data_IF_028001961688
#
_entry.id   IF_028001961688
#
_cell.length_a   1.000
_cell.length_b   1.000
_cell.length_c   1.000
_cell.angle_alpha   90.00
_cell.angle_beta   90.00
_cell.angle_gamma   90.00
#
_symmetry.space_group_name_H-M   'P 1'
#
loop_
_entity.id
_entity.type
_entity.pdbx_description
1 polymer ?
#
# COMPACT_ATOMS: atom_id res chain seq x y z
N UNK A 1 28.89 26.19 -17.15
CA UNK A 1 28.29 25.25 -16.44
C UNK A 1 28.33 24.01 -16.43
N UNK A 2 27.76 23.57 -17.82
CA UNK A 2 27.74 22.03 -17.71
C UNK A 2 29.11 21.63 -18.02
N UNK A 3 29.41 22.43 -18.62
CA UNK A 3 31.60 21.85 -19.34
C UNK A 3 32.28 21.83 -17.57
N UNK A 4 31.77 22.61 -16.82
CA UNK A 4 32.06 22.40 -15.67
C UNK A 4 31.63 21.06 -15.19
N UNK A 5 30.43 20.23 -14.45
CA UNK A 5 29.83 19.59 -14.57
C UNK A 5 30.45 18.13 -15.22
N UNK A 6 30.78 18.19 -16.73
CA UNK A 6 31.72 17.37 -17.10
C UNK A 6 32.88 16.97 -16.80
N UNK A 7 33.70 18.15 -16.68
CA UNK A 7 34.94 18.23 -16.12
C UNK A 7 35.28 17.53 -14.37
N UNK A 8 34.16 18.04 -13.58
CA UNK A 8 34.14 17.05 -11.65
C UNK A 8 33.88 16.00 -12.23
N UNK A 9 32.63 15.68 -13.60
CA UNK A 9 32.01 13.90 -13.22
C UNK A 9 33.60 13.33 -13.77
N UNK A 10 34.75 14.27 -14.87
CA UNK A 10 35.34 13.08 -15.93
C UNK A 10 37.12 13.03 -14.96
N UNK A 11 37.09 13.75 -14.04
CA UNK A 11 38.20 13.94 -12.86
C UNK A 11 37.66 12.81 -11.64
N UNK A 12 36.35 12.23 -11.50
CA UNK A 12 35.99 11.38 -10.14
C UNK A 12 35.81 9.74 -10.49
N UNK A 13 36.88 9.04 -10.13
CA UNK A 13 37.03 7.73 -10.41
C UNK A 13 35.70 6.90 -9.80
N UNK A 14 35.34 7.66 -8.94
CA UNK A 14 34.35 7.02 -7.87
C UNK A 14 33.14 7.15 -9.05
N UNK A 15 33.19 8.14 -9.38
CA UNK A 15 31.52 8.72 -10.37
C UNK A 15 31.54 7.86 -11.43
N UNK A 16 33.25 7.46 -12.07
CA UNK A 16 33.38 6.83 -13.07
C UNK A 16 32.41 4.90 -13.10
N UNK A 17 33.24 4.53 -11.59
CA UNK A 17 32.94 3.03 -11.59
C UNK A 17 31.15 3.22 -11.35
N UNK A 18 30.80 3.84 -10.74
CA UNK A 18 29.50 4.37 -10.44
C UNK A 18 28.62 4.19 -11.88
N UNK A 19 28.85 5.07 -12.68
CA UNK A 19 27.89 4.92 -14.12
C UNK A 19 28.76 3.72 -14.35
N UNK A 20 29.17 2.60 -14.69
CA UNK A 20 29.40 1.67 -15.64
C UNK A 20 28.41 0.66 -14.29
N UNK A 21 28.49 0.95 -13.14
CA UNK A 21 27.63 -0.52 -12.42
C UNK A 21 26.02 0.32 -12.56
N UNK A 22 25.04 1.31 -12.72
CA UNK A 22 23.87 1.59 -12.57
C UNK A 22 23.69 1.50 -14.04
N UNK A 23 24.73 1.75 -15.21
CA UNK A 23 24.35 1.80 -16.67
C UNK A 23 23.90 -0.03 -17.02
N UNK A 24 23.98 -0.83 -15.90
CA UNK A 24 24.27 -2.66 -16.37
C UNK A 24 23.16 -3.35 -15.68
N UNK A 25 22.13 -2.15 -14.73
CA UNK A 25 21.38 -2.85 -13.67
C UNK A 25 20.92 -1.45 -13.04
N UNK A 26 19.53 -2.42 -11.88
CA UNK A 26 18.92 -0.89 -11.48
C UNK A 26 19.86 -0.70 -10.60
N UNK A 27 18.95 0.72 -10.05
CA UNK A 27 19.83 1.34 -8.53
C UNK A 27 19.69 0.97 -7.49
N UNK A 28 18.64 0.45 -7.54
CA UNK A 28 18.32 -0.48 -6.02
C UNK A 28 19.21 -1.89 -5.92
N UNK A 29 19.61 -2.35 -6.75
CA UNK A 29 20.49 -3.65 -6.88
C UNK A 29 22.26 -2.67 -6.43
N UNK A 30 22.12 -1.89 -6.99
CA UNK A 30 23.70 -1.01 -6.96
C UNK A 30 23.90 -0.41 -5.35
N UNK A 31 22.39 0.19 -5.03
CA UNK A 31 22.83 0.45 -3.93
C UNK A 31 22.59 0.31 -2.73
N UNK A 32 21.98 -1.34 -3.00
CA UNK A 32 22.67 -1.94 -1.47
C UNK A 32 23.63 -2.26 -0.64
N UNK A 33 23.19 -1.73 0.53
CA UNK A 33 24.85 -2.04 1.55
C UNK A 33 24.82 -3.55 2.15
N UNK A 34 25.91 -3.93 1.94
CA UNK A 34 25.84 -5.25 2.21
C UNK A 34 25.98 -5.57 3.57
N UNK A 35 26.12 -4.79 4.23
CA UNK A 35 26.87 -5.09 5.98
C UNK A 35 25.29 -4.69 6.59
N UNK A 36 24.23 -4.18 5.72
CA UNK A 36 23.24 -3.77 6.52
C UNK A 36 22.35 -4.88 6.30
N UNK A 37 22.19 -5.51 5.38
CA UNK A 37 21.81 -7.23 4.96
C UNK A 37 22.30 -8.80 5.90
N UNK A 38 23.74 -8.02 6.04
CA UNK A 38 24.15 -9.09 7.06
C UNK A 38 23.98 -8.69 8.56
N UNK A 39 23.76 -7.67 8.78
CA UNK A 39 23.63 -7.26 10.43
C UNK A 39 21.91 -7.41 10.33
N UNK A 40 21.12 -7.15 9.70
CA UNK A 40 19.36 -7.38 10.12
C UNK A 40 19.43 -8.75 10.72
N UNK A 41 19.20 -9.03 12.18
CA UNK A 41 18.54 -10.03 12.68
C UNK A 41 16.85 -10.10 12.36
N UNK A 42 16.51 -11.54 12.13
CA UNK A 42 15.19 -11.57 12.43
C UNK A 42 14.51 -12.06 13.96
N UNK A 43 15.30 -12.16 14.32
CA UNK A 43 15.04 -12.95 15.80
C UNK A 43 14.48 -11.80 16.73
N UNK A 44 13.42 -12.65 17.00
CA UNK A 44 12.34 -11.68 18.10
C UNK A 44 12.51 -12.80 19.35
N UNK A 45 12.19 -11.75 20.58
CA UNK A 45 12.14 -11.88 22.07
C UNK A 45 10.27 -12.47 22.59
N UNK A 46 9.74 -11.77 21.67
CA UNK A 46 7.86 -12.03 21.69
C UNK A 46 7.90 -11.71 19.85
N UNK A 47 7.29 -13.31 19.35
CA UNK A 47 6.75 -13.56 18.58
C UNK A 47 5.36 -13.87 18.28
N UNK A 48 4.58 -12.89 17.81
CA UNK A 48 2.97 -13.22 17.53
C UNK A 48 2.37 -14.00 16.23
N UNK A 49 3.55 -14.01 15.28
CA UNK A 49 2.88 -14.53 13.93
C UNK A 49 3.17 -15.92 13.77
N UNK A 50 2.08 -17.04 14.03
CA UNK A 50 2.20 -18.50 13.53
C UNK A 50 1.41 -18.67 12.17
N UNK A 51 0.93 -17.82 11.51
CA UNK A 51 -0.14 -18.25 10.40
C UNK A 51 0.68 -17.67 9.34
N UNK A 52 -0.34 -18.00 8.40
CA UNK A 52 0.17 -17.98 6.29
C UNK A 52 -0.16 -16.32 6.27
N UNK A 53 0.91 -15.99 5.42
CA UNK A 53 0.38 -14.31 5.10
C UNK A 53 -0.25 -14.63 4.09
N UNK A 54 -1.18 -13.23 3.93
CA UNK A 54 -2.02 -13.07 2.69
C UNK A 54 -1.35 -12.33 1.83
N UNK A 55 -2.37 -12.42 0.86
CA UNK A 55 -1.47 -11.89 -0.33
C UNK A 55 -2.65 -11.05 -1.70
N UNK A 56 -2.46 -9.44 -1.28
CA UNK A 56 -3.10 -9.00 -2.27
C UNK A 56 -3.11 -8.81 -3.78
N UNK A 57 -2.12 -9.16 -4.56
CA UNK A 57 -1.57 -9.52 -5.53
C UNK A 57 -1.72 -7.91 -5.67
N UNK A 58 -1.96 -7.62 -7.67
CA UNK A 58 -2.24 -6.68 -8.09
C UNK A 58 -3.38 -5.38 -7.75
N UNK A 59 -3.27 -5.31 -6.52
CA UNK A 59 -4.39 -4.25 -6.12
C UNK A 59 -3.38 -3.68 -4.84
N UNK A 60 -4.17 -2.28 -4.67
CA UNK A 60 -4.24 -1.20 -3.78
C UNK A 60 -4.75 -1.58 -2.41
N UNK A 61 -5.01 -2.86 -1.62
CA UNK A 61 -5.79 -3.11 -0.17
C UNK A 61 -5.09 -3.34 0.16
N UNK A 62 -3.79 -2.69 0.75
CA UNK A 62 -2.80 -3.07 2.21
C UNK A 62 -4.21 -3.00 3.16
N UNK A 63 -4.48 -1.50 3.36
CA UNK A 63 -4.78 -1.18 4.55
C UNK A 63 -5.93 -2.18 4.55
N UNK A 64 -6.81 -2.79 3.96
CA UNK A 64 -8.05 -3.70 3.86
C UNK A 64 -6.91 -4.85 4.81
N UNK A 65 -6.21 -5.82 4.03
CA UNK A 65 -5.39 -6.79 4.31
C UNK A 65 -4.50 -6.66 5.88
N UNK A 66 -4.00 -5.40 6.20
CA UNK A 66 -3.63 -5.34 7.52
C UNK A 66 -4.57 -5.52 8.76
N UNK A 67 -5.34 -4.66 8.20
CA UNK A 67 -6.89 -4.33 9.51
C UNK A 67 -7.53 -6.50 9.54
N UNK A 68 -7.67 -6.66 8.34
CA UNK A 68 -8.12 -7.96 8.59
C UNK A 68 -7.29 -8.92 8.99
N UNK A 69 -6.03 -9.09 9.06
CA UNK A 69 -4.70 -9.72 9.45
C UNK A 69 -4.68 -9.32 10.91
N UNK A 70 -5.13 -8.45 11.44
CA UNK A 70 -5.02 -7.95 12.92
C UNK A 70 -6.49 -9.06 13.50
N UNK A 71 -7.08 -8.67 13.24
CA UNK A 71 -8.77 -9.40 13.56
C UNK A 71 -8.82 -10.92 12.98
N UNK A 72 -8.32 -11.30 12.21
CA UNK A 72 -8.22 -13.04 12.54
C UNK A 72 -7.69 -13.45 13.34
N UNK A 73 -6.41 -13.14 14.19
CA UNK A 73 -5.84 -13.90 15.12
C UNK A 73 -6.72 -14.60 16.58
N UNK A 74 -7.28 -13.26 17.12
CA UNK A 74 -8.35 -13.73 17.73
C UNK A 74 -9.77 -14.15 17.33
N UNK A 75 -10.09 -14.05 15.83
CA UNK A 75 -11.05 -14.59 15.59
C UNK A 75 -10.52 -16.63 15.39
N UNK A 76 -9.42 -16.60 15.00
CA UNK A 76 -9.10 -18.38 14.95
C UNK A 76 -9.05 -18.46 16.47
N UNK A 77 -8.13 -18.16 17.37
CA UNK A 77 -8.19 -18.45 18.53
C UNK A 77 -9.59 -18.76 19.42
N UNK A 78 -10.80 -18.31 18.98
CA UNK A 78 -12.09 -18.18 19.45
C UNK A 78 -12.74 -19.19 18.60
N UNK A 79 -12.80 -19.88 17.57
CA UNK A 79 -13.13 -20.64 16.91
C UNK A 79 -12.26 -21.49 16.76
N UNK A 80 -10.97 -22.13 17.43
CA UNK A 80 -10.94 -23.21 17.49
C UNK A 80 -9.91 -23.78 16.37
N UNK A 81 -9.53 -22.68 15.32
CA UNK A 81 -9.44 -23.28 13.77
C UNK A 81 -7.40 -22.76 13.53
N UNK A 82 -7.28 -23.40 13.10
CA UNK A 82 -5.53 -23.49 12.47
C UNK A 82 -5.30 -22.66 11.19
N UNK A 83 -6.70 -22.59 10.46
CA UNK A 83 -6.24 -21.70 9.04
C UNK A 83 -7.73 -20.57 9.25
N UNK A 84 -7.61 -19.59 8.92
CA UNK A 84 -8.58 -18.43 8.78
C UNK A 84 -8.56 -17.48 8.11
N UNK A 85 -9.06 -16.82 7.22
CA UNK A 85 -8.66 -15.15 6.52
C UNK A 85 -10.72 -15.11 6.51
N UNK A 86 -10.67 -13.61 6.75
CA UNK A 86 -11.81 -12.53 6.15
C UNK A 86 -11.77 -12.91 5.13
N UNK A 87 -12.64 -12.69 4.13
CA UNK A 87 -13.03 -12.18 2.61
C UNK A 87 -12.58 -10.80 2.81
N UNK A 88 -11.52 -10.83 1.70
CA UNK A 88 -10.93 -9.33 1.47
C UNK A 88 -11.69 -8.73 0.45
N UNK A 89 -11.93 -9.90 -0.02
CA UNK A 89 -13.20 -9.17 -1.60
C UNK A 89 -14.44 -8.89 -0.84
N UNK A 90 -15.32 -9.27 -0.04
CA UNK A 90 -16.67 -8.77 0.59
C UNK A 90 -16.24 -7.34 1.38
N UNK A 91 -14.92 -6.45 1.83
CA UNK A 91 -15.16 -5.39 2.41
C UNK A 91 -14.70 -4.53 1.31
N UNK A 92 -13.55 -5.39 0.40
CA UNK A 92 -13.03 -4.22 -0.99
C UNK A 92 -15.03 -3.79 -1.72
N UNK A 93 -16.18 -4.89 -2.05
CA UNK A 93 -17.15 -4.66 -3.21
C UNK A 93 -17.69 -4.10 -2.03
N UNK A 94 -18.17 -3.34 -0.82
CA UNK A 94 -18.59 -2.73 0.05
C UNK A 94 -17.86 -1.62 -0.32
N UNK A 95 -16.39 -1.18 0.38
CA UNK A 95 -15.83 -0.10 0.05
C UNK A 95 -15.83 0.30 -1.25
N UNK A 96 -15.96 -0.16 -2.16
CA UNK A 96 -16.15 0.45 -4.09
C UNK A 96 -17.44 0.97 -3.83
N UNK A 97 -18.45 0.36 -3.61
CA UNK A 97 -19.65 0.33 -3.84
C UNK A 97 -20.11 1.98 -2.90
N UNK A 98 -19.45 1.78 -1.14
CA UNK A 98 -20.06 3.46 -0.45
C UNK A 98 -18.99 4.46 -1.34
N UNK A 99 -17.85 4.26 -1.79
CA UNK A 99 -16.87 5.09 -2.62
C UNK A 99 -17.43 5.36 -3.51
N UNK A 100 -18.10 5.09 -4.46
CA UNK A 100 -18.83 5.15 -6.08
C UNK A 100 -20.59 6.42 -4.79
N UNK A 101 -20.95 6.00 -4.06
CA UNK A 101 -21.76 7.14 -3.69
C UNK A 101 -21.30 8.37 -3.04
N UNK A 102 -20.30 7.72 -2.30
CA UNK A 102 -19.84 8.97 -1.88
C UNK A 102 -19.23 10.72 -2.64
N UNK A 103 -18.32 9.71 -3.59
CA UNK A 103 -17.90 10.63 -4.88
C UNK A 103 -19.22 10.93 -5.42
N UNK A 104 -20.35 10.73 -5.94
CA UNK A 104 -21.24 11.06 -6.65
C UNK A 104 -21.82 12.50 -5.60
N UNK A 105 -21.71 12.30 -4.28
CA UNK A 105 -22.47 13.00 -3.56
C UNK A 105 -21.73 14.46 -3.18
N UNK A 106 -20.02 14.09 -3.45
CA UNK A 106 -19.37 15.23 -3.83
C UNK A 106 -19.11 15.80 -4.54
N UNK A 107 -19.61 15.22 -6.08
CA UNK A 107 -20.14 15.94 -7.40
C UNK A 107 -21.29 17.32 -7.00
N UNK A 108 -22.28 16.45 -6.61
CA UNK A 108 -23.25 16.70 -6.80
C UNK A 108 -23.52 18.42 -5.26
N UNK A 109 -22.19 18.30 -4.22
CA UNK A 109 -21.92 18.73 -3.58
C UNK A 109 -21.07 20.45 -3.95
N UNK A 110 -20.49 19.83 -5.31
CA UNK A 110 -19.44 20.83 -6.24
C UNK A 110 -20.44 21.08 -7.44
N UNK A 111 -21.29 20.93 -7.85
CA UNK A 111 -22.52 20.97 -8.45
C UNK A 111 -21.97 22.86 -9.43
N UNK A 112 -21.95 23.85 -8.31
CA UNK A 112 -22.17 25.15 -8.75
C UNK A 112 -20.41 25.86 -8.95
N UNK A 113 -19.72 24.86 -8.83
CA UNK A 113 -18.44 25.06 -9.29
C UNK A 113 -17.65 24.96 -10.53
N UNK A 114 -17.05 25.81 -10.95
CA UNK A 114 -16.08 25.93 -12.29
C UNK A 114 -15.77 24.36 -12.46
N UNK A 115 -15.22 23.62 -13.64
CA UNK A 115 -15.15 22.20 -13.87
C UNK A 115 -13.41 22.25 -13.75
N UNK A 116 -12.85 23.11 -13.63
CA UNK A 116 -11.31 23.26 -13.46
C UNK A 116 -11.17 23.81 -12.06
N UNK A 117 -12.56 24.10 -10.98
CA UNK A 117 -12.02 24.16 -9.96
C UNK A 117 -11.02 22.72 -8.93
N UNK A 118 -9.89 23.66 -8.48
CA UNK A 118 -9.02 22.30 -7.52
C UNK A 118 -9.36 21.29 -7.27
N UNK A 119 -10.77 21.30 -6.23
CA UNK A 119 -11.60 20.56 -5.89
C UNK A 119 -12.15 19.36 -6.71
N UNK A 120 -12.98 19.79 -7.27
CA UNK A 120 -13.70 19.16 -8.47
C UNK A 120 -12.68 18.61 -9.41
N UNK A 121 -11.33 18.84 -9.93
CA UNK A 121 -10.65 18.63 -10.57
C UNK A 121 -9.59 17.40 -9.47
N UNK A 122 -9.65 17.19 -8.63
CA UNK A 122 -8.78 16.31 -7.69
C UNK A 122 -9.60 14.95 -7.52
N UNK A 123 -11.41 15.38 -7.32
CA UNK A 123 -11.96 14.31 -7.22
C UNK A 123 -12.08 13.63 -8.15
N UNK A 124 -12.19 14.07 -9.62
CA UNK A 124 -11.87 13.54 -11.05
C UNK A 124 -10.78 12.59 -11.18
N UNK A 125 -9.77 13.07 -10.72
CA UNK A 125 -8.16 12.41 -10.90
C UNK A 125 -8.71 10.96 -10.34
N UNK A 126 -8.78 10.44 -9.28
CA UNK A 126 -9.21 9.08 -8.61
C UNK A 126 -10.69 8.72 -7.87
N UNK A 127 -10.95 8.75 -8.14
CA UNK A 127 -12.58 8.57 -7.84
C UNK A 127 -13.24 7.62 -6.77
N UNK A 128 -12.43 6.15 -7.70
CA UNK A 128 -12.67 5.32 -6.69
C UNK A 128 -11.29 4.36 -6.72
N UNK A 129 -10.51 4.91 -5.95
CA UNK A 129 -9.30 4.28 -5.85
C UNK A 129 -9.15 3.41 -4.64
N UNK A 130 -8.42 2.32 -4.73
CA UNK A 130 -8.43 1.28 -4.18
C UNK A 130 -7.65 1.54 -2.72
N UNK A 131 -7.19 2.62 -2.50
CA UNK A 131 -6.35 2.70 -1.29
C UNK A 131 -7.63 3.39 0.00
N UNK A 132 -7.26 3.27 1.18
CA UNK A 132 -8.08 3.38 2.07
C UNK A 132 -7.37 3.95 3.74
N UNK A 133 -8.42 4.25 4.49
CA UNK A 133 -7.67 4.17 6.00
C UNK A 133 -8.69 3.73 7.04
N UNK A 134 -7.65 3.62 8.25
CA UNK A 134 -8.55 2.75 9.26
C UNK A 134 -9.45 3.36 9.54
N UNK A 135 -10.09 4.18 9.77
CA UNK A 135 -11.48 4.88 9.47
C UNK A 135 -12.61 4.44 8.53
N UNK A 136 -11.91 4.61 7.10
CA UNK A 136 -13.15 3.91 6.53
C UNK A 136 -13.34 2.41 6.40
N UNK A 137 -12.50 1.55 6.99
CA UNK A 137 -12.23 0.00 7.27
C UNK A 137 -13.34 -0.63 8.20
N UNK A 138 -13.50 0.48 9.51
CA UNK A 138 -14.03 0.84 10.44
C UNK A 138 -16.00 0.86 10.45
N UNK A 139 -16.45 2.24 9.04
CA UNK A 139 -17.13 2.63 8.60
C UNK A 139 -17.64 1.25 7.56
N UNK A 140 -17.31 0.68 6.95
CA UNK A 140 -17.43 -0.91 6.15
C UNK A 140 -17.21 -2.06 6.81
N UNK A 141 -16.83 -1.94 8.14
CA UNK A 141 -17.15 -3.34 9.51
C UNK A 141 -18.60 -3.06 10.00
N UNK A 142 -18.63 -1.58 10.38
CA UNK A 142 -19.41 -1.40 11.21
C UNK A 142 -21.46 -1.39 9.99
N UNK A 143 -21.43 -1.30 8.99
CA UNK A 143 -22.20 -1.30 8.10
C UNK A 143 -22.60 -2.48 7.86
N UNK A 144 -21.31 -3.01 7.23
CA UNK A 144 -21.20 -4.65 6.33
C UNK A 144 -20.92 -5.83 6.70
N UNK A 145 -20.61 -5.67 7.96
CA UNK A 145 -19.84 -6.37 8.73
C UNK A 145 -18.36 -7.82 8.34
N UNK A 146 -18.53 -8.34 8.92
CA UNK A 146 -17.07 -9.16 8.11
C UNK A 146 -17.51 -10.82 8.25
N UNK A 147 -17.43 -11.48 6.75
CA UNK A 147 -17.31 -12.58 6.50
C UNK A 147 -16.18 -13.85 6.50
N UNK A 148 -16.41 -14.91 6.56
CA UNK A 148 -15.26 -15.83 6.24
C UNK A 148 -14.92 -15.46 4.67
N UNK A 149 -13.40 -16.13 4.06
CA UNK A 149 -13.32 -16.09 2.69
C UNK A 149 -13.44 -17.08 2.08
N UNK A 150 -13.99 -18.48 2.78
CA UNK A 150 -14.38 -19.64 2.11
C UNK A 150 -16.03 -19.53 2.28
#
# INVERSE_FOLDING_TARGET
MLDGFRNSFEQDSTVKTAQNAVTQTTIEDVALVRDVVQSTDFTFSTRLDEWKVANQKQSGRCWLFAALNMLRVPAMKKMNVKEFEFSQNWAMFWDKFERANWFLQHIINTADCEVDDRTVAFLLTDPIGDGGQWNMFVNVVNKHGLVPKS
#
